data_IF_363504129580
#
_entry.id   IF_363504129580
#
_cell.length_a   1.000
_cell.length_b   1.000
_cell.length_c   1.000
_cell.angle_alpha   90.00
_cell.angle_beta   90.00
_cell.angle_gamma   90.00
#
_symmetry.space_group_name_H-M   'P 1'
#
loop_
_entity.id
_entity.type
_entity.pdbx_description
1 polymer ?
#
# COMPACT_ATOMS: atom_id res chain seq x y z
N UNK A 1 44.80 -30.64 4.09
CA UNK A 1 45.69 -30.17 3.06
C UNK A 1 44.93 -29.41 1.96
N UNK A 2 45.73 -27.92 1.97
CA UNK A 2 44.99 -26.92 1.00
C UNK A 2 43.62 -26.86 0.66
N UNK A 3 42.80 -24.96 0.63
CA UNK A 3 44.09 -24.42 0.01
C UNK A 3 43.04 -23.71 -0.79
N UNK A 4 42.16 -22.40 -0.90
CA UNK A 4 42.26 -21.68 -1.32
C UNK A 4 42.41 -20.68 -2.86
N UNK A 5 42.12 -19.97 -3.25
CA UNK A 5 41.73 -18.33 -2.72
C UNK A 5 40.53 -17.75 -3.69
N UNK A 6 39.57 -16.95 -4.02
CA UNK A 6 39.66 -15.28 -4.09
C UNK A 6 40.29 -15.03 -5.39
N UNK A 7 39.24 -14.00 -6.08
CA UNK A 7 40.09 -13.60 -7.61
C UNK A 7 40.15 -12.28 -6.87
N UNK A 8 41.54 -11.85 -6.96
CA UNK A 8 41.80 -10.15 -7.00
C UNK A 8 41.68 -9.48 -8.35
N UNK A 9 41.09 -8.23 -8.27
CA UNK A 9 40.94 -7.99 -9.99
C UNK A 9 42.22 -6.65 -9.52
N UNK A 10 43.26 -6.59 -10.35
CA UNK A 10 44.75 -5.58 -10.01
C UNK A 10 43.79 -3.95 -10.21
N UNK A 11 44.75 -2.87 -9.54
CA UNK A 11 44.57 -1.94 -9.38
C UNK A 11 45.77 -0.83 -9.70
N UNK A 12 45.96 -1.33 -11.26
CA UNK A 12 47.04 -0.71 -12.03
C UNK A 12 47.07 -0.55 -13.35
N UNK A 13 46.73 0.52 -13.93
CA UNK A 13 46.36 1.20 -15.22
C UNK A 13 45.60 1.86 -15.72
N UNK A 14 45.67 3.81 -15.13
CA UNK A 14 45.02 4.13 -15.38
C UNK A 14 45.32 5.93 -15.37
N UNK A 15 46.47 5.97 -15.72
CA UNK A 15 46.78 7.26 -16.30
C UNK A 15 47.79 7.32 -17.41
N UNK A 16 47.43 8.00 -18.55
CA UNK A 16 47.84 8.90 -19.11
C UNK A 16 47.92 10.72 -19.29
N UNK A 17 48.82 11.19 -19.09
CA UNK A 17 49.11 12.27 -18.72
C UNK A 17 49.23 13.11 -19.85
N UNK A 18 48.32 14.55 -20.16
CA UNK A 18 48.30 15.39 -21.05
C UNK A 18 47.84 16.99 -20.39
N UNK A 19 49.08 18.21 -19.92
CA UNK A 19 48.82 19.46 -19.37
C UNK A 19 47.42 20.27 -20.05
N UNK A 20 46.58 20.88 -19.17
CA UNK A 20 46.26 22.30 -19.42
C UNK A 20 44.64 22.47 -18.94
N UNK A 21 44.13 23.68 -17.94
CA UNK A 21 43.44 24.02 -17.49
C UNK A 21 42.98 23.30 -16.44
N UNK A 22 43.10 24.03 -14.91
CA UNK A 22 42.42 23.85 -13.76
C UNK A 22 40.63 24.14 -14.00
N UNK A 23 39.89 23.59 -14.27
CA UNK A 23 38.72 24.01 -13.78
C UNK A 23 37.96 22.79 -12.63
N UNK A 24 37.92 22.61 -11.04
CA UNK A 24 37.43 22.02 -10.12
C UNK A 24 35.72 21.67 -10.65
N UNK A 25 35.25 20.82 -11.43
CA UNK A 25 33.72 20.60 -10.71
C UNK A 25 33.83 19.09 -10.35
N UNK A 26 32.88 19.46 -8.75
CA UNK A 26 32.67 18.68 -8.31
C UNK A 26 31.51 17.64 -8.46
N UNK A 27 32.61 16.41 -8.80
CA UNK A 27 31.28 15.31 -8.65
C UNK A 27 30.41 15.09 -7.46
N UNK A 28 28.91 16.35 -8.16
CA UNK A 28 28.08 16.37 -7.36
C UNK A 28 27.27 14.49 -6.84
N UNK A 29 27.39 13.99 -6.08
CA UNK A 29 27.12 12.56 -5.50
C UNK A 29 25.37 12.64 -5.25
N UNK A 30 24.60 12.53 -6.41
CA UNK A 30 23.22 12.34 -5.98
C UNK A 30 23.01 11.62 -4.75
N UNK A 31 22.98 11.86 -3.74
CA UNK A 31 22.37 11.12 -2.85
C UNK A 31 20.96 10.41 -3.24
N UNK A 32 20.99 9.56 -3.64
CA UNK A 32 19.76 8.63 -3.80
C UNK A 32 18.74 8.62 -2.53
N UNK A 33 17.74 9.60 -2.33
CA UNK A 33 16.61 9.34 -1.24
C UNK A 33 15.91 7.72 -0.79
N UNK A 34 16.31 7.29 0.25
CA UNK A 34 16.00 6.03 0.65
C UNK A 34 13.94 5.69 0.22
N UNK A 35 13.62 4.62 -0.35
CA UNK A 35 12.07 5.00 -0.48
C UNK A 35 11.20 4.37 0.44
N UNK A 36 10.81 4.06 1.71
CA UNK A 36 9.52 3.24 2.40
C UNK A 36 8.98 2.25 1.97
N UNK A 37 9.37 1.74 2.35
CA UNK A 37 7.85 -0.14 1.61
C UNK A 37 6.39 0.62 1.95
N UNK A 38 5.61 0.59 1.07
CA UNK A 38 4.06 1.57 1.36
C UNK A 38 3.35 0.43 2.71
N UNK A 39 2.92 1.07 2.71
CA UNK A 39 1.80 0.74 4.28
C UNK A 39 0.92 0.05 3.56
N UNK A 40 0.44 -1.12 4.39
CA UNK A 40 -1.22 -1.28 4.42
C UNK A 40 -2.26 -1.90 5.08
N UNK A 41 -3.58 -0.95 4.54
CA UNK A 41 -4.29 -0.79 5.54
C UNK A 41 -5.59 -1.74 4.92
N UNK A 42 -6.62 -2.32 5.36
CA UNK A 42 -8.00 -3.44 5.05
C UNK A 42 -8.92 -2.44 5.05
N UNK A 43 -9.78 -1.73 4.08
CA UNK A 43 -11.00 -1.14 4.31
C UNK A 43 -12.42 -2.33 3.95
N UNK A 44 -12.93 -2.40 5.19
CA UNK A 44 -14.01 -3.01 5.59
C UNK A 44 -14.95 -2.57 5.21
N UNK A 45 -15.86 -2.93 4.45
CA UNK A 45 -17.06 -2.26 3.46
C UNK A 45 -18.07 -3.04 3.44
N UNK A 46 -19.48 -2.72 3.72
CA UNK A 46 -20.59 -3.88 4.02
C UNK A 46 -21.26 -3.53 2.35
N UNK A 47 -22.28 -4.51 2.14
CA UNK A 47 -23.24 -5.12 0.95
C UNK A 47 -23.64 -4.11 0.81
N UNK A 48 -24.46 -3.70 1.78
CA UNK A 48 -24.82 -2.33 1.09
C UNK A 48 -24.43 -1.24 0.65
N UNK A 49 -23.06 -0.93 1.40
CA UNK A 49 -21.89 0.30 1.21
C UNK A 49 -21.77 0.01 -0.39
N UNK A 50 -21.46 -0.53 -0.54
CA UNK A 50 -20.99 -1.45 -2.04
C UNK A 50 -21.92 -0.95 -2.86
N UNK A 51 -23.15 -1.62 -2.48
CA UNK A 51 -24.39 -1.22 -3.99
C UNK A 51 -24.76 0.41 -3.84
N UNK A 52 -24.94 0.60 -2.79
CA UNK A 52 -25.36 1.98 -2.61
C UNK A 52 -24.00 3.06 -3.44
N UNK A 53 -22.64 2.66 -3.12
CA UNK A 53 -21.68 3.44 -3.08
C UNK A 53 -21.61 4.19 -1.44
N UNK A 54 -20.33 4.41 -1.12
CA UNK A 54 -20.66 5.28 0.42
C UNK A 54 -18.73 5.82 0.73
N UNK A 55 -18.84 6.88 1.29
CA UNK A 55 -17.32 8.00 1.82
C UNK A 55 -17.05 7.55 2.79
N UNK A 56 -15.75 6.69 3.05
CA UNK A 56 -15.07 6.27 4.82
C UNK A 56 -14.11 7.25 4.49
N UNK A 57 -14.42 7.95 5.85
CA UNK A 57 -12.94 8.75 6.37
C UNK A 57 -12.31 7.85 7.55
N UNK A 58 -10.79 7.57 6.81
CA UNK A 58 -9.93 6.99 8.15
C UNK A 58 -8.93 8.04 8.18
N UNK A 59 -9.03 8.02 9.79
CA UNK A 59 -7.75 8.54 10.38
C UNK A 59 -6.51 7.94 10.32
N UNK A 60 -5.53 8.40 9.91
CA UNK A 60 -4.23 7.48 10.25
C UNK A 60 -3.23 8.64 11.19
N UNK A 61 -2.55 8.37 12.16
CA UNK A 61 -1.71 9.01 12.94
C UNK A 61 0.22 9.04 12.17
N UNK A 62 0.82 10.11 11.57
CA UNK A 62 1.97 9.88 11.25
C UNK A 62 3.15 10.84 11.54
N UNK A 63 4.40 10.79 11.19
CA UNK A 63 5.27 11.86 11.58
C UNK A 63 5.44 12.73 10.65
N UNK A 64 5.46 13.85 11.25
CA UNK A 64 5.84 15.09 10.04
C UNK A 64 6.86 15.76 10.22
N UNK A 65 7.90 15.63 9.27
CA UNK A 65 9.33 16.58 9.43
C UNK A 65 8.69 18.30 9.89
N UNK A 66 9.25 18.98 10.63
CA UNK A 66 9.55 20.63 11.04
C UNK A 66 10.44 20.84 10.32
N UNK A 67 10.02 22.15 9.98
CA UNK A 67 10.90 23.33 9.44
C UNK A 67 12.88 22.67 9.65
N UNK A 68 12.76 22.57 10.65
CA UNK A 68 14.08 22.63 11.09
C UNK A 68 14.51 21.60 10.31
N UNK A 69 14.20 20.45 9.75
CA UNK A 69 14.47 19.67 9.03
C UNK A 69 15.30 18.70 9.67
N UNK A 70 15.17 18.19 10.62
CA UNK A 70 15.68 17.26 11.64
C UNK A 70 14.69 16.57 12.77
N UNK A 71 13.59 17.37 13.40
CA UNK A 71 12.67 16.60 14.22
C UNK A 71 11.38 16.58 14.07
N UNK A 72 10.90 16.09 14.36
CA UNK A 72 9.60 14.88 13.49
C UNK A 72 8.54 15.49 15.10
N UNK A 73 7.26 15.60 14.53
CA UNK A 73 5.83 15.87 15.38
C UNK A 73 4.88 14.72 14.79
N UNK A 74 4.50 14.39 15.61
CA UNK A 74 2.85 13.37 15.34
C UNK A 74 1.79 14.48 14.88
N UNK A 75 1.42 14.11 13.65
CA UNK A 75 0.00 14.26 12.98
C UNK A 75 -1.33 13.97 12.92
N UNK A 76 -2.05 14.06 12.70
CA UNK A 76 -3.46 13.23 12.79
C UNK A 76 -4.05 13.84 11.20
N UNK A 77 -4.51 12.46 10.05
CA UNK A 77 -5.06 13.27 9.38
C UNK A 77 -6.03 12.53 8.95
N UNK A 78 -7.10 12.85 8.13
CA UNK A 78 -8.05 12.06 8.41
C UNK A 78 -8.27 12.25 5.98
N UNK A 79 -7.96 10.29 5.75
CA UNK A 79 -8.49 10.37 4.10
C UNK A 79 -9.86 9.65 4.31
N UNK A 80 -10.16 10.72 2.74
CA UNK A 80 -11.11 10.51 2.40
C UNK A 80 -11.67 9.18 1.45
N UNK A 81 -11.88 8.13 1.29
CA UNK A 81 -12.35 7.38 0.69
C UNK A 81 -13.55 7.68 -0.30
N UNK A 82 -14.09 7.62 -1.59
CA UNK A 82 -15.17 7.83 -2.09
C UNK A 82 -15.35 5.94 -2.90
N UNK A 83 -15.96 5.30 -1.85
CA UNK A 83 -15.98 3.97 -2.74
C UNK A 83 -17.22 4.32 -3.86
N UNK A 84 -16.91 3.31 -4.88
CA UNK A 84 -18.15 3.46 -5.98
C UNK A 84 -18.70 2.43 -6.15
N UNK A 85 -19.55 2.28 -6.31
CA UNK A 85 -20.81 1.19 -6.75
C UNK A 85 -19.89 -0.37 -7.32
N UNK A 86 -20.34 -1.13 -6.95
CA UNK A 86 -19.53 -2.22 -7.42
C UNK A 86 -18.31 -2.67 -7.49
N UNK A 87 -17.73 -1.90 -6.16
CA UNK A 87 -16.42 -2.08 -6.33
C UNK A 87 -15.97 -3.43 -5.76
N UNK A 88 -15.42 -4.46 -6.55
CA UNK A 88 -14.74 -5.76 -5.85
C UNK A 88 -13.89 -5.65 -4.71
N UNK A 89 -13.81 -6.75 -4.34
CA UNK A 89 -12.85 -7.16 -2.74
C UNK A 89 -11.50 -6.98 -3.91
N UNK A 90 -10.66 -6.62 -3.08
CA UNK A 90 -9.23 -6.49 -3.21
C UNK A 90 -8.58 -4.90 -4.05
N UNK A 91 -9.63 -4.25 -4.40
CA UNK A 91 -9.38 -2.91 -5.14
C UNK A 91 -8.68 -2.33 -3.77
N UNK A 92 -7.03 -1.60 -4.44
CA UNK A 92 -6.34 -0.53 -4.06
C UNK A 92 -6.65 0.47 -4.14
N UNK A 93 -6.78 1.43 -3.04
CA UNK A 93 -6.60 2.85 -3.21
C UNK A 93 -5.24 3.26 -2.69
N UNK A 94 -4.30 4.02 -3.31
CA UNK A 94 -3.43 4.25 -2.95
C UNK A 94 -3.39 6.18 -2.35
N UNK A 95 -2.70 6.02 -1.59
CA UNK A 95 -2.77 7.98 -0.77
C UNK A 95 -1.32 7.49 -0.86
N UNK A 96 -0.52 8.58 -2.00
CA UNK A 96 1.32 8.63 -2.02
C UNK A 96 1.65 9.49 -0.75
N UNK A 97 2.98 8.80 -0.52
CA UNK A 97 3.38 9.79 0.58
C UNK A 97 2.60 9.82 1.76
N UNK A 98 1.60 9.67 2.19
CA UNK A 98 1.13 9.71 3.17
C UNK A 98 1.68 9.40 4.71
N UNK A 99 2.63 8.29 4.55
CA UNK A 99 3.45 7.60 5.55
C UNK A 99 4.07 8.64 6.54
N UNK A 100 5.16 7.90 7.65
CA UNK A 100 6.13 8.70 8.40
C UNK A 100 7.11 9.25 7.51
N UNK A 101 7.33 10.84 7.73
CA UNK A 101 8.36 11.64 6.57
C UNK A 101 9.57 11.70 8.49
N UNK A 102 10.71 11.07 7.61
CA UNK A 102 12.18 11.45 8.36
C UNK A 102 13.24 11.64 7.05
N UNK A 103 14.04 12.84 7.65
CA UNK A 103 15.49 13.13 7.00
C UNK A 103 16.13 12.29 5.77
N UNK A 104 16.07 12.44 4.68
CA UNK A 104 16.86 11.93 3.59
C UNK A 104 15.92 10.81 3.22
N UNK A 105 14.59 10.52 3.59
CA UNK A 105 13.56 9.59 3.25
C UNK A 105 12.62 10.11 2.26
N UNK A 106 11.72 9.32 1.82
CA UNK A 106 10.71 9.44 0.97
C UNK A 106 9.71 8.83 1.99
N UNK A 107 8.76 9.52 2.64
CA UNK A 107 7.20 9.02 2.99
C UNK A 107 6.79 7.76 2.26
N UNK A 108 6.49 6.55 3.07
CA UNK A 108 5.47 5.48 2.11
C UNK A 108 4.01 6.08 1.52
N UNK A 109 3.77 5.15 0.93
CA UNK A 109 2.65 5.28 0.85
C UNK A 109 1.57 4.26 1.29
N UNK A 110 0.72 4.99 1.68
CA UNK A 110 -0.60 4.04 2.51
C UNK A 110 -1.38 3.53 1.08
N UNK A 111 -1.56 2.41 1.14
CA UNK A 111 -2.69 0.93 0.25
C UNK A 111 -3.68 1.09 0.93
N UNK A 112 -5.18 1.15 1.42
CA UNK A 112 -6.02 0.66 1.57
C UNK A 112 -6.50 -0.41 0.39
N UNK A 113 -6.59 -1.70 0.86
CA UNK A 113 -7.57 -2.50 0.08
C UNK A 113 -8.75 -2.68 0.50
N UNK A 114 -9.57 -3.27 0.11
CA UNK A 114 -11.33 -2.83 0.01
C UNK A 114 -11.57 -4.72 0.21
N UNK A 115 -12.20 -4.94 1.68
CA UNK A 115 -12.39 -6.10 2.35
C UNK A 115 -14.31 -6.50 2.24
N UNK A 116 -14.82 -6.91 1.95
CA UNK A 116 -16.44 -7.26 2.10
C UNK A 116 -16.10 -7.52 3.65
N UNK A 117 -16.95 -7.01 4.35
CA UNK A 117 -17.39 -7.53 5.41
C UNK A 117 -18.46 -8.24 5.58
N UNK A 118 -18.42 -9.46 6.63
CA UNK A 118 -19.16 -10.82 6.70
C UNK A 118 -20.74 -9.68 6.77
N UNK A 119 -21.71 -10.50 6.20
CA UNK A 119 -22.94 -10.20 6.32
C UNK A 119 -23.31 -11.54 7.16
N UNK A 120 -24.76 -11.25 7.42
CA UNK A 120 -25.38 -12.50 8.43
C UNK A 120 -26.30 -13.49 7.12
N UNK A 121 -26.83 -12.98 6.43
CA UNK A 121 -27.05 -13.40 5.13
C UNK A 121 -26.82 -13.95 4.34
N UNK A 122 -25.93 -13.15 3.42
CA UNK A 122 -25.43 -13.23 2.28
C UNK A 122 -23.87 -13.50 2.04
N UNK A 123 -23.04 -13.78 1.58
CA UNK A 123 -21.88 -13.59 0.93
C UNK A 123 -21.96 -13.66 -0.72
N UNK A 124 -20.84 -12.71 -0.49
CA UNK A 124 -20.45 -12.31 -2.15
C UNK A 124 -19.44 -13.03 -2.57
N UNK A 125 -19.45 -12.91 -4.03
CA UNK A 125 -18.97 -13.68 -4.96
C UNK A 125 -18.89 -12.81 -5.79
N UNK A 126 -17.58 -11.79 -6.18
CA UNK A 126 -17.19 -11.54 -7.26
C UNK A 126 -18.60 -9.94 -7.36
N UNK A 127 -19.76 -10.01 -8.39
CA UNK A 127 -21.19 -9.72 -8.59
C UNK A 127 -22.21 -9.80 -7.95
N UNK A 128 -22.06 -11.27 -7.12
CA UNK A 128 -23.22 -12.02 -7.14
C UNK A 128 -23.53 -12.10 -5.75
N UNK A 129 -24.41 -12.39 -5.35
CA UNK A 129 -25.14 -12.76 -3.42
C UNK A 129 -25.68 -14.09 -2.95
N UNK A 130 -25.08 -14.75 -2.94
CA UNK A 130 -25.28 -16.60 -2.51
C UNK A 130 -25.47 -16.26 -1.18
N UNK A 131 -27.29 -16.96 -0.72
CA UNK A 131 -27.82 -16.98 0.12
C UNK A 131 -28.68 -18.73 0.52
N UNK A 132 -27.89 -19.44 1.74
CA UNK A 132 -28.08 -20.80 1.91
C UNK A 132 -29.38 -20.53 2.72
N UNK A 133 -30.49 -20.83 1.79
CA UNK A 133 -31.85 -21.12 2.50
C UNK A 133 -32.04 -22.24 3.17
N UNK A 134 -32.59 -22.39 4.21
CA UNK A 134 -32.74 -23.97 4.61
C UNK A 134 -34.22 -24.06 4.56
N UNK A 135 -34.78 -24.80 3.78
CA UNK A 135 -35.97 -25.53 3.34
C UNK A 135 -36.92 -26.96 4.22
N UNK A 136 -37.85 -27.28 4.26
CA UNK A 136 -38.00 -28.57 4.69
C UNK A 136 -38.96 -28.94 3.84
N UNK A 137 -38.75 -30.30 4.18
CA UNK A 137 -39.52 -31.23 2.75
C UNK A 137 -41.29 -30.72 2.80
N UNK A 138 -41.43 -30.79 4.09
CA UNK A 138 -43.04 -29.77 3.62
C UNK A 138 -42.95 -28.68 2.64
N UNK A 139 -42.20 -27.77 2.72
CA UNK A 139 -42.11 -26.56 1.60
C UNK A 139 -42.12 -26.49 0.19
N UNK A 140 -41.13 -27.80 0.20
CA UNK A 140 -40.94 -28.56 -1.07
C UNK A 140 -41.67 -29.44 -1.77
N UNK A 141 -42.46 -29.92 -0.79
CA UNK A 141 -43.47 -31.34 -1.38
C UNK A 141 -44.36 -30.74 -2.56
N UNK A 142 -44.76 -31.15 -3.66
CA UNK A 142 -45.80 -30.89 -4.40
C UNK A 142 -47.16 -31.42 -4.20
N UNK A 143 -47.01 -32.29 -2.80
CA UNK A 143 -48.28 -33.23 -2.37
C UNK A 143 -48.73 -32.31 -1.47
N UNK A 144 -50.17 -31.52 -1.36
CA UNK A 144 -50.74 -30.79 -0.50
C UNK A 144 -51.12 -31.70 0.50
N UNK A 145 -50.86 -31.58 2.02
CA UNK A 145 -51.09 -32.28 3.28
C UNK A 145 -52.57 -32.29 3.52
N UNK A 146 -53.06 -33.81 3.09
CA UNK A 146 -54.28 -34.36 3.05
C UNK A 146 -54.42 -34.40 4.66
#
# INVERSE_FOLDING_TARGET
MFGAESMEVDDEDMFPQMHGFHHGFSNSRVMRKKIDPPIHHDLKVSLEDIFHGCTKKMKISRRVLNPDGRSTRKEEKVLEINVKQGWKEGTKITFPKEGDQSPGHVPADIVFTLKDKPHPLFVREGSNLLYKASISLREVSPIPAS
#
